data_IF_540239835473
#
_entry.id   IF_540239835473
#
_cell.length_a   1.000
_cell.length_b   1.000
_cell.length_c   1.000
_cell.angle_alpha   90.00
_cell.angle_beta   90.00
_cell.angle_gamma   90.00
#
_symmetry.space_group_name_H-M   'P 1'
#
loop_
_entity.id
_entity.type
_entity.pdbx_description
1 polymer ?
#
# COMPACT_ATOMS: atom_id res chain seq x y z
N UNK A 1 26.52 1.77 32.21
CA UNK A 1 25.28 2.81 32.97
C UNK A 1 24.52 3.27 31.55
N UNK A 2 23.33 2.88 30.96
CA UNK A 2 23.02 3.50 30.23
C UNK A 2 22.37 4.91 30.73
N UNK A 3 22.09 5.34 29.54
CA UNK A 3 21.60 6.51 29.80
C UNK A 3 20.35 6.99 28.86
N UNK A 4 18.89 6.52 29.59
CA UNK A 4 17.81 6.81 29.06
C UNK A 4 17.68 7.92 28.28
N UNK A 5 17.87 8.38 27.27
CA UNK A 5 17.14 9.28 26.36
C UNK A 5 15.76 9.62 26.78
N UNK A 6 15.25 10.88 27.58
CA UNK A 6 13.59 10.12 27.60
C UNK A 6 12.89 11.71 26.63
N UNK A 7 13.57 11.90 25.34
CA UNK A 7 12.80 12.57 24.76
C UNK A 7 12.88 12.32 22.97
N UNK A 8 13.04 10.91 22.52
CA UNK A 8 13.11 10.72 21.03
C UNK A 8 11.48 10.87 20.88
N UNK A 9 11.02 11.98 20.02
CA UNK A 9 9.85 11.84 19.39
C UNK A 9 9.67 10.52 18.64
N UNK A 10 8.53 9.96 19.00
CA UNK A 10 8.58 8.84 17.69
C UNK A 10 8.41 9.67 16.06
N UNK A 11 9.28 8.38 15.76
CA UNK A 11 9.78 8.78 14.80
C UNK A 11 8.19 8.69 13.53
N UNK A 12 7.65 9.43 13.66
CA UNK A 12 6.25 9.72 12.11
C UNK A 12 6.90 10.40 11.49
N UNK A 13 7.67 9.88 10.65
CA UNK A 13 7.30 10.43 9.45
C UNK A 13 6.88 10.30 9.16
N UNK A 14 5.77 11.86 8.21
CA UNK A 14 5.01 12.10 7.77
C UNK A 14 4.97 11.55 6.53
N UNK A 15 3.66 10.31 6.52
CA UNK A 15 3.22 9.72 5.47
C UNK A 15 3.25 11.06 4.13
N UNK A 16 3.62 10.39 3.11
CA UNK A 16 3.92 11.19 1.94
C UNK A 16 3.23 11.60 1.27
N UNK A 17 1.86 10.66 1.64
CA UNK A 17 0.21 10.91 0.98
C UNK A 17 -0.89 10.31 1.97
N UNK A 18 -1.54 11.04 2.05
CA UNK A 18 -3.11 10.20 2.47
C UNK A 18 -3.56 9.84 1.57
N UNK A 19 -4.31 8.11 1.47
CA UNK A 19 -4.94 7.38 0.78
C UNK A 19 -6.09 8.17 -0.21
N UNK A 20 -6.48 9.39 0.06
CA UNK A 20 -7.32 10.27 -1.08
C UNK A 20 -6.25 10.76 -1.98
N UNK A 21 -5.35 11.13 -1.53
CA UNK A 21 -3.89 11.93 -2.46
C UNK A 21 -3.90 11.34 -2.95
N UNK A 22 -3.07 9.73 -2.76
CA UNK A 22 -2.73 8.57 -3.51
C UNK A 22 -4.12 8.25 -4.51
N UNK A 23 -5.17 8.04 -4.26
CA UNK A 23 -5.78 7.85 -5.14
C UNK A 23 -6.03 9.19 -6.73
N UNK A 24 -6.05 10.23 -6.29
CA UNK A 24 -6.38 11.14 -7.12
C UNK A 24 -4.54 11.07 -8.15
N UNK A 25 -3.57 10.76 -7.39
CA UNK A 25 -2.41 10.84 -8.37
C UNK A 25 -2.63 9.59 -9.20
N UNK A 26 -2.89 8.53 -8.93
CA UNK A 26 -3.55 7.14 -9.82
C UNK A 26 -4.36 7.67 -10.39
N UNK A 27 -5.46 8.37 -11.09
CA UNK A 27 -6.61 8.63 -11.79
C UNK A 27 -6.25 10.01 -12.56
N UNK A 28 -5.28 10.57 -11.94
CA UNK A 28 -5.11 11.79 -12.84
C UNK A 28 -4.74 12.18 -14.01
N UNK A 29 -5.39 12.44 -15.41
CA UNK A 29 -5.08 12.77 -16.91
C UNK A 29 -3.48 12.76 -16.98
N UNK A 30 -2.43 13.71 -15.86
CA UNK A 30 -0.89 13.56 -15.87
C UNK A 30 -0.17 12.03 -15.91
N UNK A 31 1.08 12.28 -16.94
CA UNK A 31 1.51 10.86 -16.58
C UNK A 31 2.59 10.78 -15.39
N UNK A 32 3.13 12.25 -15.08
CA UNK A 32 4.19 12.17 -13.83
C UNK A 32 3.70 11.91 -12.60
N UNK A 33 1.73 12.34 -12.59
CA UNK A 33 1.00 11.78 -11.54
C UNK A 33 1.26 10.40 -11.49
N UNK A 34 0.45 9.99 -12.82
CA UNK A 34 0.62 8.39 -12.13
C UNK A 34 1.63 7.66 -12.18
N UNK A 35 2.64 8.18 -12.33
CA UNK A 35 3.83 7.60 -12.83
C UNK A 35 4.78 7.73 -10.91
N UNK A 36 4.02 8.56 -10.28
CA UNK A 36 3.96 8.80 -8.89
C UNK A 36 3.42 7.38 -7.73
N UNK A 37 1.88 7.62 -8.27
CA UNK A 37 0.95 6.62 -7.77
C UNK A 37 1.77 5.41 -7.85
N UNK A 38 2.24 4.89 -9.48
CA UNK A 38 2.82 3.84 -9.96
C UNK A 38 4.41 3.44 -8.56
N UNK A 39 4.87 4.37 -8.56
CA UNK A 39 6.13 4.26 -7.96
C UNK A 39 6.17 3.58 -6.26
N UNK A 40 4.92 4.52 -5.76
CA UNK A 40 4.57 4.23 -4.23
C UNK A 40 3.89 3.15 -3.79
N UNK A 41 3.45 2.97 -5.01
CA UNK A 41 2.44 1.08 -4.79
C UNK A 41 3.74 -0.18 -5.21
N UNK A 42 3.89 0.17 -5.70
CA UNK A 42 5.80 -0.88 -6.44
C UNK A 42 6.33 -0.47 -5.45
N UNK A 43 7.02 0.60 -4.84
CA UNK A 43 8.02 0.46 -3.80
C UNK A 43 7.08 -0.08 -2.46
N UNK A 44 5.88 -0.22 -2.22
CA UNK A 44 5.18 -0.80 -1.26
C UNK A 44 5.24 -2.15 -1.52
N UNK A 45 4.68 -2.73 -2.37
CA UNK A 45 5.25 -3.75 -2.59
C UNK A 45 6.08 -4.53 -2.63
N UNK A 46 7.43 -4.27 -3.00
CA UNK A 46 8.49 -4.67 -3.10
C UNK A 46 8.83 -4.82 -2.05
N UNK A 47 9.01 -4.18 -1.23
CA UNK A 47 8.90 -4.01 0.32
C UNK A 47 8.82 -4.95 1.18
N UNK A 48 7.27 -5.66 0.67
CA UNK A 48 6.80 -6.70 1.37
C UNK A 48 6.84 -8.17 0.95
N UNK A 49 7.49 -7.68 -0.54
CA UNK A 49 7.88 -9.29 -0.82
C UNK A 49 9.42 -9.26 -0.64
N UNK A 50 9.92 -8.70 0.24
CA UNK A 50 11.32 -8.58 0.83
C UNK A 50 11.07 -9.23 2.62
N UNK A 51 11.27 -10.34 2.91
CA UNK A 51 11.11 -11.38 3.92
C UNK A 51 12.05 -10.94 4.98
N UNK A 52 13.15 -10.17 4.85
CA UNK A 52 13.99 -9.83 5.65
C UNK A 52 13.30 -8.09 6.41
N UNK A 53 12.73 -7.94 5.58
CA UNK A 53 11.87 -6.46 6.05
C UNK A 53 10.53 -6.74 6.55
N UNK A 54 9.81 -7.33 5.80
CA UNK A 54 8.52 -7.72 6.30
C UNK A 54 7.98 -9.36 6.66
N UNK A 55 7.23 -9.30 7.54
CA UNK A 55 6.93 -10.17 8.27
C UNK A 55 5.10 -10.92 7.88
N UNK A 56 4.68 -9.83 6.82
CA UNK A 56 3.14 -10.00 5.95
C UNK A 56 3.71 -10.06 4.49
N UNK A 57 3.79 -11.30 3.90
CA UNK A 57 4.28 -11.84 2.28
C UNK A 57 2.97 -11.57 1.44
N UNK A 58 3.95 -11.21 0.43
CA UNK A 58 2.89 -10.40 -0.62
C UNK A 58 3.41 -11.52 -2.30
N UNK A 59 2.68 -12.24 -2.73
CA UNK A 59 2.58 -12.98 -3.83
C UNK A 59 1.97 -12.08 -4.90
N UNK A 60 2.80 -11.49 -5.97
CA UNK A 60 2.15 -10.75 -7.18
C UNK A 60 2.72 -12.11 -8.24
N UNK A 61 1.77 -13.03 -8.61
CA UNK A 61 2.02 -13.81 -10.09
C UNK A 61 3.58 -13.12 -10.85
N UNK A 62 4.08 -14.02 -11.53
CA UNK A 62 5.13 -13.49 -12.44
C UNK A 62 4.58 -13.24 -13.57
N UNK A 63 4.84 -11.74 -14.40
CA UNK A 63 4.57 -11.25 -15.48
C UNK A 63 3.39 -10.30 -15.43
N UNK A 64 2.88 -10.10 -13.68
CA UNK A 64 1.68 -8.87 -13.67
C UNK A 64 3.09 -7.78 -13.93
N UNK A 65 2.21 -6.93 -14.28
CA UNK A 65 3.18 -5.38 -14.19
C UNK A 65 2.54 -4.58 -13.25
N UNK A 66 3.80 -3.42 -12.94
CA UNK A 66 3.50 -2.26 -11.82
C UNK A 66 1.91 -1.90 -12.44
N UNK A 67 1.84 -1.22 -13.94
CA UNK A 67 0.34 -1.24 -13.96
C UNK A 67 -1.03 -1.69 -13.63
N UNK A 68 -1.03 -3.35 -13.59
CA UNK A 68 -1.78 -4.17 -12.96
C UNK A 68 -1.72 -4.16 -11.91
N UNK A 69 -0.88 -4.55 -10.68
CA UNK A 69 -1.07 -3.77 -9.42
C UNK A 69 -1.50 -2.25 -9.28
N UNK A 70 -1.36 -1.53 -9.72
CA UNK A 70 -1.99 0.03 -9.57
C UNK A 70 -3.38 -0.37 -9.67
N UNK A 71 -3.94 -0.61 -11.19
CA UNK A 71 -5.49 -0.85 -11.06
C UNK A 71 -6.08 -2.07 -10.35
N UNK A 72 -5.50 -2.18 -9.31
CA UNK A 72 -6.41 -3.66 -8.68
C UNK A 72 -6.38 -2.83 -7.62
N UNK A 73 -5.28 -2.31 -7.07
CA UNK A 73 -5.46 -1.04 -6.02
C UNK A 73 -6.54 0.09 -5.88
N UNK A 74 -6.40 0.46 -7.45
CA UNK A 74 -7.31 1.61 -7.60
C UNK A 74 -8.58 1.66 -7.44
N UNK A 75 -9.17 -0.24 -8.01
CA UNK A 75 -10.16 -0.43 -8.20
C UNK A 75 -10.80 -0.87 -6.60
N UNK A 76 -9.94 -1.30 -5.21
CA UNK A 76 -10.46 -1.39 -4.03
C UNK A 76 -10.79 -0.08 -3.16
N UNK A 77 -9.63 1.30 -3.64
CA UNK A 77 -10.08 2.48 -3.04
C UNK A 77 -11.39 2.74 -4.07
N UNK A 78 -11.57 2.66 -5.03
CA UNK A 78 -13.19 3.16 -5.54
C UNK A 78 -14.08 2.17 -4.79
N UNK A 79 -14.14 0.81 -4.88
CA UNK A 79 -15.04 0.23 -4.80
C UNK A 79 -15.15 -0.46 -3.24
N UNK A 80 -14.23 -0.34 -2.34
CA UNK A 80 -14.68 -1.21 -1.13
C UNK A 80 -14.01 0.24 -0.38
N UNK A 81 -12.93 1.16 -0.37
CA UNK A 81 -12.30 1.87 0.98
C UNK A 81 -13.58 2.82 1.26
N UNK A 82 -13.93 3.22 2.54
CA UNK A 82 -14.69 4.05 2.84
C UNK A 82 -13.82 5.61 3.06
N UNK A 83 -14.72 6.25 3.56
CA UNK A 83 -14.22 7.66 4.14
C UNK A 83 -13.35 7.99 5.30
N UNK A 84 -13.00 7.15 6.07
CA UNK A 84 -12.37 7.02 7.08
C UNK A 84 -10.88 6.09 6.43
N UNK A 85 -10.89 5.21 5.84
CA UNK A 85 -9.78 4.73 4.75
C UNK A 85 -9.33 5.77 4.09
N UNK A 86 -10.04 6.86 3.43
CA UNK A 86 -9.62 7.96 2.32
C UNK A 86 -8.71 8.72 2.97
N UNK A 87 -8.98 9.06 4.90
CA UNK A 87 -8.31 9.93 5.21
C UNK A 87 -6.80 9.42 5.87
N UNK A 88 -6.76 8.01 6.24
CA UNK A 88 -5.53 7.18 6.49
C UNK A 88 -4.52 7.98 5.75
N UNK A 89 -3.43 7.42 6.37
CA UNK A 89 -2.02 7.44 5.73
C UNK A 89 -2.01 6.10 4.28
N UNK A 90 -1.52 6.58 2.98
CA UNK A 90 -1.77 5.79 2.17
C UNK A 90 -0.50 4.27 2.59
N UNK A 91 0.32 4.63 3.09
CA UNK A 91 0.98 3.25 3.37
C UNK A 91 0.55 2.26 4.61
N UNK A 92 -0.48 2.69 5.31
CA UNK A 92 -1.04 2.52 6.59
C UNK A 92 -2.58 1.74 6.14
N UNK A 93 -3.15 1.67 4.38
CA UNK A 93 -3.75 1.29 4.10
C UNK A 93 -3.20 0.13 2.70
N UNK A 94 -2.01 0.86 2.31
CA UNK A 94 -1.96 -0.13 0.91
C UNK A 94 -0.78 -1.08 1.69
N UNK A 95 -0.36 -1.12 2.16
CA UNK A 95 0.91 -1.98 3.06
C UNK A 95 -0.12 -3.29 3.99
N UNK A 96 -1.43 -3.55 4.15
CA UNK A 96 -2.12 -4.21 4.92
C UNK A 96 -3.08 -5.03 3.53
N UNK A 97 -3.52 -3.87 2.61
CA UNK A 97 -4.23 -4.40 1.45
C UNK A 97 -3.41 -5.17 0.75
N UNK A 98 -2.45 -5.13 0.50
CA UNK A 98 -1.30 -5.55 -0.80
C UNK A 98 -1.45 -7.22 -0.85
N UNK A 99 -1.14 -7.98 0.55
CA UNK A 99 -1.41 -9.29 1.25
C UNK A 99 -2.58 -9.51 1.08
N UNK A 100 -3.68 -8.92 1.10
CA UNK A 100 -5.36 -9.16 0.93
C UNK A 100 -5.25 -9.94 -0.88
N UNK A 101 -4.97 -8.60 -1.37
CA UNK A 101 -5.20 -8.75 -2.75
C UNK A 101 -4.09 -9.11 -3.47
N UNK A 102 -2.89 -10.16 -2.92
CA UNK A 102 -2.09 -10.78 -3.42
C UNK A 102 -1.16 -12.19 -2.35
N UNK A 103 -2.58 -12.59 -1.86
CA UNK A 103 -2.32 -13.70 -0.93
C UNK A 103 -1.63 -14.90 -1.27
N UNK A 104 -0.06 -15.07 -1.12
CA UNK A 104 0.28 -16.12 -1.13
C UNK A 104 0.06 -17.57 -1.06
N UNK A 105 -1.14 -17.54 -0.75
CA UNK A 105 -1.72 -19.19 -0.95
C UNK A 105 -2.63 -19.35 -1.84
N UNK A 106 -2.44 -20.19 -2.83
CA UNK A 106 -3.04 -20.89 -3.87
C UNK A 106 -4.76 -20.40 -3.62
N UNK A 107 -5.24 -20.43 -4.45
CA UNK A 107 -7.03 -20.47 -4.54
C UNK A 107 -7.85 -20.19 -3.60
N UNK A 108 -7.80 -18.91 -2.27
CA UNK A 108 -8.69 -18.59 -1.23
C UNK A 108 -8.78 -17.28 -1.92
N UNK A 109 -10.13 -16.53 -2.55
CA UNK A 109 -10.80 -15.24 -2.62
C UNK A 109 -10.88 -15.03 -1.35
N UNK A 110 -10.88 -13.50 -1.14
CA UNK A 110 -10.87 -12.36 -0.10
C UNK A 110 -12.38 -13.36 0.81
N UNK A 111 -12.26 -13.59 1.89
CA UNK A 111 -13.31 -13.59 2.34
C UNK A 111 -14.02 -12.10 3.28
N UNK A 112 -14.71 -11.18 2.27
CA UNK A 112 -15.35 -10.24 3.13
C UNK A 112 -16.68 -10.25 3.96
N UNK A 113 -16.82 -10.54 4.96
CA UNK A 113 -17.87 -10.92 6.08
C UNK A 113 -18.96 -10.05 5.68
N UNK A 114 -20.12 -9.97 5.82
CA UNK A 114 -21.18 -9.17 5.62
C UNK A 114 -21.26 -8.40 7.08
#
# INVERSE_FOLDING_TARGET
MAADDPAKPPMVSPSFWKTSQLYELCTSPHQTDRAHCEGFITGVASALQNEQISRVRVCIPKGTSSDDVVKKVVWYLREKADADDMKMAAVSLIGPLLPVLYNCTPGQPPKFSP
#
